data_IF_336443141114
#
_entry.id   IF_336443141114
#
_cell.length_a   1.000
_cell.length_b   1.000
_cell.length_c   1.000
_cell.angle_alpha   90.00
_cell.angle_beta   90.00
_cell.angle_gamma   90.00
#
_symmetry.space_group_name_H-M   'P 1'
#
loop_
_entity.id
_entity.type
_entity.pdbx_description
1 polymer ?
#
# COMPACT_ATOMS: atom_id res chain seq x y z
N UNK A 1 0.56 -5.22 -8.51
CA UNK A 1 -0.09 -6.88 -8.66
C UNK A 1 0.64 -7.57 -10.04
N UNK A 2 -0.63 -7.09 -10.56
CA UNK A 2 -0.33 -7.31 -11.91
C UNK A 2 1.03 -7.58 -12.83
N UNK A 3 1.33 -6.25 -12.78
CA UNK A 3 2.87 -6.40 -13.25
C UNK A 3 3.83 -7.92 -12.29
N UNK A 4 3.76 -7.39 -11.25
CA UNK A 4 4.55 -8.86 -10.38
C UNK A 4 4.30 -9.86 -11.13
N UNK A 5 2.65 -10.25 -11.26
CA UNK A 5 2.32 -11.80 -11.26
C UNK A 5 2.54 -11.64 -13.22
N UNK A 6 2.71 -10.27 -14.14
CA UNK A 6 3.15 -10.87 -15.11
C UNK A 6 4.68 -11.11 -15.53
N UNK A 7 5.12 -10.58 -14.75
CA UNK A 7 6.85 -10.81 -14.72
C UNK A 7 7.14 -12.43 -14.15
N UNK A 8 6.74 -13.05 -13.06
CA UNK A 8 6.44 -14.42 -12.69
C UNK A 8 6.25 -15.27 -13.63
N UNK A 9 5.29 -15.02 -14.45
CA UNK A 9 4.61 -15.79 -15.24
C UNK A 9 5.21 -16.10 -16.82
N UNK A 10 5.68 -14.92 -17.31
CA UNK A 10 6.97 -15.05 -18.25
C UNK A 10 8.03 -15.03 -18.25
N UNK A 11 8.41 -15.13 -17.05
CA UNK A 11 9.54 -16.47 -16.77
C UNK A 11 9.42 -17.60 -16.03
N UNK A 12 8.33 -18.11 -16.28
CA UNK A 12 8.02 -19.15 -16.25
C UNK A 12 7.53 -19.94 -17.49
N UNK A 13 7.52 -19.25 -18.42
CA UNK A 13 7.33 -19.60 -19.89
C UNK A 13 6.18 -19.68 -20.34
N UNK A 14 5.06 -18.88 -19.75
CA UNK A 14 4.01 -18.50 -19.94
C UNK A 14 3.43 -17.30 -21.16
N UNK A 15 2.63 -17.03 -22.12
CA UNK A 15 2.52 -16.13 -22.89
C UNK A 15 1.33 -15.15 -21.86
N UNK A 16 2.03 -13.74 -21.96
CA UNK A 16 1.29 -12.61 -21.13
C UNK A 16 0.71 -11.89 -21.92
N UNK A 17 -0.62 -11.69 -21.64
CA UNK A 17 -1.60 -9.79 -22.31
C UNK A 17 -1.42 -9.26 -20.75
N UNK A 18 -0.89 -8.08 -20.94
CA UNK A 18 -1.62 -7.23 -19.72
C UNK A 18 -2.00 -6.19 -20.48
N UNK A 19 -3.27 -6.26 -20.09
CA UNK A 19 -4.12 -4.38 -20.10
C UNK A 19 -3.82 -3.76 -18.83
N UNK A 20 -4.12 -2.58 -19.27
CA UNK A 20 -4.40 -1.40 -18.34
C UNK A 20 -4.71 -0.51 -19.00
N UNK A 21 -6.09 0.26 -18.31
CA UNK A 21 -6.31 1.43 -18.84
C UNK A 21 -5.48 2.92 -19.03
N UNK A 22 -4.57 2.64 -18.54
CA UNK A 22 -3.67 3.85 -18.34
C UNK A 22 -2.56 3.89 -19.63
N UNK A 23 -2.09 5.15 -20.10
CA UNK A 23 -1.18 4.74 -21.24
C UNK A 23 0.05 4.05 -21.17
N UNK A 24 0.11 4.22 -19.35
CA UNK A 24 1.79 3.52 -18.97
C UNK A 24 1.96 2.83 -17.86
N UNK A 25 2.09 1.73 -17.41
CA UNK A 25 2.08 0.69 -16.17
C UNK A 25 2.30 1.13 -15.04
N UNK A 26 2.02 1.18 -13.83
CA UNK A 26 2.11 1.51 -12.60
C UNK A 26 1.83 2.71 -12.38
N UNK A 27 1.35 3.64 -12.95
CA UNK A 27 1.31 5.26 -12.80
C UNK A 27 0.05 5.65 -12.07
N UNK A 28 -0.88 4.89 -11.30
CA UNK A 28 -1.78 4.91 -10.12
C UNK A 28 -1.32 4.41 -8.78
N UNK A 29 -1.82 4.32 -7.53
CA UNK A 29 -1.78 3.74 -6.62
C UNK A 29 -0.94 2.91 -5.96
N UNK A 30 -0.21 2.27 -7.31
CA UNK A 30 1.27 1.41 -6.92
C UNK A 30 2.40 2.50 -6.49
N UNK A 31 2.35 3.45 -7.37
CA UNK A 31 3.71 4.54 -7.74
C UNK A 31 3.37 5.83 -6.52
N UNK A 32 2.00 5.89 -6.28
CA UNK A 32 1.74 7.15 -5.48
C UNK A 32 0.80 6.85 -3.78
N UNK A 33 1.95 5.73 -3.18
CA UNK A 33 1.19 5.71 -2.04
C UNK A 33 2.91 5.72 -1.09
N UNK A 34 2.67 6.00 0.30
CA UNK A 34 3.54 5.62 1.63
C UNK A 34 4.70 4.62 1.36
N UNK A 35 4.70 3.71 0.52
CA UNK A 35 5.61 3.07 0.86
C UNK A 35 5.96 1.92 1.92
N UNK A 36 5.42 2.10 2.84
CA UNK A 36 4.65 1.23 4.33
C UNK A 36 5.17 -0.51 3.87
N UNK A 37 6.06 -1.27 3.97
CA UNK A 37 6.08 -2.86 4.10
C UNK A 37 5.47 -2.99 5.67
N UNK A 38 3.87 -3.27 5.10
CA UNK A 38 3.51 -3.32 6.48
C UNK A 38 4.37 -4.95 7.18
N UNK A 39 3.78 -5.05 8.68
CA UNK A 39 4.26 -6.28 9.31
C UNK A 39 2.92 -6.18 10.07
N UNK A 40 2.04 -5.29 10.54
CA UNK A 40 1.05 -5.16 11.12
C UNK A 40 0.67 -4.54 12.18
N UNK A 41 2.12 -3.34 12.11
CA UNK A 41 1.44 -2.32 13.75
C UNK A 41 0.45 -1.30 13.32
N UNK A 42 0.38 -1.23 12.38
CA UNK A 42 -0.70 0.18 11.97
C UNK A 42 -2.11 -0.24 12.78
N UNK A 43 -2.60 -1.67 12.47
CA UNK A 43 -3.66 -2.23 13.63
C UNK A 43 -4.47 -2.25 13.97
N UNK A 44 -3.57 -1.31 15.73
CA UNK A 44 -3.61 -1.80 16.83
C UNK A 44 -4.90 -1.53 17.63
N UNK A 45 -6.23 -1.25 16.56
CA UNK A 45 -7.54 -1.26 16.74
C UNK A 45 -7.81 -2.99 16.82
N UNK A 46 -7.46 -3.99 15.92
CA UNK A 46 -7.55 -5.12 15.73
C UNK A 46 -6.99 -5.91 16.74
N UNK A 47 -7.25 -5.83 18.05
CA UNK A 47 -6.67 -6.35 19.05
C UNK A 47 -6.70 -8.48 19.08
N UNK A 48 -7.62 -9.31 17.92
CA UNK A 48 -7.69 -10.41 17.76
C UNK A 48 -5.97 -10.75 16.97
N UNK A 49 -5.24 -9.66 16.96
CA UNK A 49 -4.04 -10.19 15.34
C UNK A 49 -4.29 -10.27 14.17
N UNK A 50 -5.31 -10.56 14.00
CA UNK A 50 -5.91 -11.15 12.51
C UNK A 50 -5.42 -10.66 10.88
N UNK A 51 -5.77 -9.71 11.51
CA UNK A 51 -4.60 -8.72 10.46
C UNK A 51 -3.17 -8.70 10.19
N UNK A 52 -2.30 -8.55 11.64
CA UNK A 52 -0.83 -8.18 11.49
C UNK A 52 -0.79 -10.44 10.77
N UNK A 53 -1.58 -10.73 11.27
CA UNK A 53 -1.19 -12.15 11.07
C UNK A 53 -1.31 -12.41 9.06
N UNK A 54 -1.81 -11.88 9.09
CA UNK A 54 -2.34 -12.06 7.49
C UNK A 54 -1.02 -10.94 6.56
N UNK A 55 -1.22 -10.39 7.20
CA UNK A 55 0.05 -9.57 6.40
C UNK A 55 1.50 -9.16 6.77
N UNK A 56 1.91 -10.31 7.75
CA UNK A 56 3.60 -10.14 7.97
C UNK A 56 4.49 -11.17 7.04
N UNK A 57 3.40 -12.07 6.54
CA UNK A 57 4.15 -13.05 5.66
C UNK A 57 4.07 -12.31 4.18
N UNK A 58 3.06 -11.56 3.82
CA UNK A 58 3.68 -10.98 2.74
C UNK A 58 4.95 -9.51 2.88
N UNK A 59 4.39 -9.17 4.11
CA UNK A 59 5.50 -8.08 4.29
C UNK A 59 6.99 -8.50 4.36
N UNK A 60 7.20 -9.83 5.01
CA UNK A 60 8.65 -10.68 5.02
C UNK A 60 9.31 -11.10 3.83
N UNK A 61 8.19 -11.49 3.05
CA UNK A 61 8.53 -11.83 1.71
C UNK A 61 8.70 -10.58 0.38
N UNK A 62 8.08 -9.64 1.30
CA UNK A 62 8.39 -8.47 0.19
C UNK A 62 9.85 -7.96 -0.64
N UNK A 63 11.18 -7.78 0.20
CA UNK A 63 12.05 -7.54 0.00
C UNK A 63 12.87 -8.58 -1.35
N UNK A 64 12.86 -9.53 -0.90
CA UNK A 64 13.43 -11.17 -0.99
C UNK A 64 12.69 -10.78 -3.13
N UNK A 65 11.25 -11.01 -2.75
CA UNK A 65 10.54 -11.29 -4.46
C UNK A 65 10.66 -9.82 -5.05
N UNK A 66 10.64 -8.82 -4.38
CA UNK A 66 10.55 -7.88 -5.40
C UNK A 66 11.79 -7.66 -6.00
N UNK A 67 13.18 -7.66 -5.37
CA UNK A 67 14.56 -7.76 -5.71
C UNK A 67 14.99 -8.87 -7.01
N UNK A 68 14.10 -10.00 -6.95
CA UNK A 68 13.83 -11.24 -8.22
C UNK A 68 13.13 -10.68 -9.13
N UNK A 69 12.02 -10.15 -8.82
CA UNK A 69 11.64 -9.02 -9.97
C UNK A 69 12.19 -8.51 -10.72
N UNK A 70 12.69 -7.32 -10.02
CA UNK A 70 13.93 -6.02 -10.84
C UNK A 70 14.88 -6.66 -10.99
N UNK A 71 15.59 -7.63 -10.37
CA UNK A 71 16.63 -8.23 -10.60
C UNK A 71 18.01 -7.30 -10.63
N UNK A 72 16.94 -6.67 -9.17
CA UNK A 72 17.92 -5.38 -8.44
C UNK A 72 17.74 -4.86 -7.33
N UNK A 73 18.89 -4.82 -6.26
CA UNK A 73 18.59 -4.11 -4.94
C UNK A 73 17.36 -2.71 -4.97
N UNK A 74 17.11 -3.16 -4.13
CA UNK A 74 15.64 -2.45 -3.44
C UNK A 74 16.74 -0.79 -2.72
N UNK A 75 15.63 0.29 -3.84
CA UNK A 75 16.67 1.47 -3.24
C UNK A 75 15.74 2.40 -2.83
N UNK A 76 15.94 3.73 -1.70
CA UNK A 76 15.75 4.53 -0.97
C UNK A 76 14.53 3.62 -0.01
N UNK A 77 15.34 3.03 0.91
CA UNK A 77 14.53 2.63 1.68
C UNK A 77 15.23 3.55 2.84
N UNK A 78 13.70 3.75 4.10
CA UNK A 78 13.94 4.46 5.00
C UNK A 78 14.89 4.16 5.81
N UNK A 79 15.97 4.90 6.24
CA UNK A 79 17.48 4.44 7.43
C UNK A 79 16.92 3.97 8.29
N UNK A 80 15.51 4.34 9.08
CA UNK A 80 15.17 4.18 10.55
C UNK A 80 13.78 3.38 10.42
N UNK A 81 13.75 2.82 12.04
CA UNK A 81 12.61 2.08 12.45
C UNK A 81 11.76 3.27 12.16
N UNK A 82 10.37 2.75 11.70
CA UNK A 82 9.20 3.72 11.94
C UNK A 82 8.71 4.08 13.36
N UNK A 83 8.92 5.55 13.35
CA UNK A 83 7.92 5.73 14.94
C UNK A 83 6.55 6.23 14.50
N UNK A 84 5.26 5.42 15.41
CA UNK A 84 4.30 5.28 16.26
C UNK A 84 3.83 5.98 17.23
N UNK A 85 3.10 7.35 16.68
CA UNK A 85 3.00 8.53 17.69
C UNK A 85 1.25 8.27 18.07
N UNK A 86 0.92 8.26 19.01
CA UNK A 86 -0.27 7.94 19.70
C UNK A 86 -0.42 9.30 19.94
N UNK A 87 -2.08 9.83 18.95
CA UNK A 87 -2.50 10.88 19.24
C UNK A 87 -3.70 10.81 20.53
N UNK A 88 -3.76 12.04 21.55
CA UNK A 88 -4.75 12.22 22.65
C UNK A 88 -5.83 11.73 22.26
N UNK A 89 -6.99 12.38 20.75
CA UNK A 89 -7.92 11.50 20.13
C UNK A 89 -7.53 10.41 19.77
N UNK A 90 -6.55 9.30 19.45
CA UNK A 90 -6.35 8.35 19.11
C UNK A 90 -7.58 7.03 19.51
N UNK A 91 -7.76 6.34 18.82
CA UNK A 91 -9.14 5.30 19.19
C UNK A 91 -9.03 3.92 19.78
N UNK A 92 -6.92 3.89 19.99
CA UNK A 92 -6.65 3.04 20.84
C UNK A 92 -5.95 3.64 21.89
N UNK A 93 -6.32 3.85 22.80
CA UNK A 93 -5.04 3.95 24.42
C UNK A 93 -3.77 3.77 23.91
N UNK A 94 -2.90 4.69 24.60
CA UNK A 94 -1.01 4.12 24.66
C UNK A 94 -0.51 3.07 25.33
N UNK A 95 -1.75 2.17 26.48
CA UNK A 95 -1.22 1.10 27.11
C UNK A 95 -1.66 -0.05 26.10
N UNK A 96 -2.69 0.33 25.51
CA UNK A 96 -3.42 -1.04 24.56
C UNK A 96 -2.73 -0.89 23.16
N UNK A 97 -2.22 0.19 23.16
CA UNK A 97 -1.10 0.34 21.30
C UNK A 97 0.50 -0.13 21.98
N UNK A 98 0.92 0.04 22.57
CA UNK A 98 2.14 -0.77 23.17
C UNK A 98 2.30 -2.11 23.49
N UNK A 99 0.69 -2.36 24.24
CA UNK A 99 0.70 -4.02 24.26
C UNK A 99 0.19 -4.58 22.75
N UNK A 100 -0.11 -3.74 22.01
CA UNK A 100 -0.56 -5.05 20.80
C UNK A 100 1.02 -4.63 19.77
N UNK A 101 1.99 -3.56 20.01
CA UNK A 101 3.02 -3.68 19.53
C UNK A 101 3.90 -4.78 19.72
N UNK A 102 3.90 -4.97 21.13
CA UNK A 102 4.67 -6.10 21.74
C UNK A 102 4.17 -7.56 21.18
N UNK A 103 2.80 -7.70 21.17
CA UNK A 103 2.40 -8.87 20.41
C UNK A 103 2.82 -8.98 18.84
N UNK A 104 2.59 -8.27 17.93
CA UNK A 104 3.11 -8.28 16.64
C UNK A 104 4.28 -8.39 16.77
N UNK A 105 5.22 -7.79 17.03
CA UNK A 105 6.78 -7.65 17.42
C UNK A 105 7.48 -9.25 17.85
N UNK A 106 6.26 -10.15 18.59
CA UNK A 106 6.54 -11.55 18.86
C UNK A 106 6.43 -12.20 17.40
N UNK A 107 4.95 -11.75 16.67
CA UNK A 107 4.46 -12.45 15.95
C UNK A 107 5.68 -12.41 14.78
N UNK A 108 6.08 -11.33 14.80
CA UNK A 108 7.24 -11.45 13.27
C UNK A 108 8.73 -12.11 13.85
N UNK A 109 9.27 -12.19 14.81
CA UNK A 109 10.20 -13.09 15.41
C UNK A 109 10.26 -14.55 14.84
N UNK A 110 8.36 -15.03 15.72
CA UNK A 110 8.31 -16.31 15.13
C UNK A 110 8.20 -16.66 13.57
N UNK A 111 7.76 -15.44 13.02
CA UNK A 111 7.59 -15.72 11.22
C UNK A 111 8.99 -15.21 10.71
N UNK A 112 9.45 -14.96 11.14
CA UNK A 112 10.92 -14.11 10.38
C UNK A 112 11.99 -15.31 9.94
N UNK A 113 12.06 -16.41 10.50
CA UNK A 113 12.47 -17.53 9.62
C UNK A 113 13.57 -17.48 9.57
N UNK A 114 14.35 -16.27 9.67
CA UNK A 114 15.46 -15.75 8.94
C UNK A 114 15.02 -15.23 7.58
N UNK A 115 14.14 -14.59 7.22
CA UNK A 115 13.34 -13.87 6.36
C UNK A 115 13.49 -12.45 6.11
N UNK A 116 14.72 -11.99 5.25
CA UNK A 116 15.16 -10.56 4.96
C UNK A 116 14.70 -9.44 4.58
N UNK A 117 13.59 -8.94 5.49
CA UNK A 117 12.69 -7.86 5.35
C UNK A 117 13.48 -6.47 4.82
N UNK A 118 13.14 -5.43 5.06
CA UNK A 118 13.65 -4.59 4.61
C UNK A 118 14.94 -3.88 5.77
N UNK A 119 15.45 -5.10 6.59
CA UNK A 119 16.12 -5.23 8.11
C UNK A 119 16.37 -6.52 8.44
N UNK A 120 16.98 -6.77 9.19
CA UNK A 120 16.90 -7.82 9.95
C UNK A 120 16.12 -7.62 11.27
N UNK A 121 15.17 -8.70 11.06
CA UNK A 121 14.18 -8.64 11.62
C UNK A 121 13.96 -9.84 13.20
N UNK A 122 14.90 -10.87 12.66
CA UNK A 122 15.21 -11.71 14.15
C UNK A 122 14.87 -11.58 15.22
N UNK A 123 15.70 -9.87 16.01
CA UNK A 123 15.53 -9.80 17.30
C UNK A 123 14.07 -8.33 16.93
N UNK A 124 12.86 -8.12 16.45
CA UNK A 124 11.80 -7.42 16.28
C UNK A 124 11.57 -6.90 17.21
N UNK A 125 11.29 -5.97 18.28
CA UNK A 125 10.94 -5.60 19.12
C UNK A 125 10.06 -4.00 18.98
N UNK A 126 9.24 -3.38 19.31
CA UNK A 126 9.13 -2.44 19.79
C UNK A 126 9.24 -1.63 20.84
N UNK A 127 9.53 0.21 20.75
CA UNK A 127 10.66 0.23 22.44
C UNK A 127 9.23 1.49 22.33
N UNK A 128 8.83 1.90 23.57
CA UNK A 128 8.16 3.14 23.99
C UNK A 128 9.37 4.36 24.19
N UNK A 129 8.97 5.35 23.48
CA UNK A 129 10.37 6.91 23.35
C UNK A 129 9.75 7.35 25.04
N UNK A 130 10.80 7.72 25.19
CA UNK A 130 11.10 8.49 26.92
C UNK A 130 10.55 9.82 26.44
N UNK A 131 9.91 10.36 27.63
CA UNK A 131 9.25 11.25 27.87
C UNK A 131 10.68 12.96 26.65
N UNK A 132 11.78 12.58 26.95
CA UNK A 132 12.44 13.47 26.29
C UNK A 132 12.66 13.35 24.45
N UNK A 133 12.86 11.93 23.97
CA UNK A 133 12.57 11.19 22.58
C UNK A 133 11.48 11.82 22.30
N UNK A 134 9.97 11.73 23.06
CA UNK A 134 8.70 12.25 21.91
C UNK A 134 8.53 14.12 22.25
N UNK A 135 8.87 14.47 23.74
CA UNK A 135 9.48 15.86 22.85
C UNK A 135 10.52 16.35 21.80
N UNK A 136 11.36 15.87 21.41
CA UNK A 136 12.08 16.47 20.55
C UNK A 136 11.68 15.81 18.94
N UNK A 137 10.38 15.20 18.95
CA UNK A 137 9.72 14.33 17.37
C UNK A 137 8.47 15.29 17.30
N UNK A 138 7.83 15.60 18.45
CA UNK A 138 6.25 15.13 18.29
C UNK A 138 6.00 16.40 19.10
N UNK A 139 4.91 17.45 18.72
CA UNK A 139 4.04 18.34 18.84
C UNK A 139 2.89 18.14 20.27
N UNK A 140 2.31 18.78 20.93
CA UNK A 140 1.85 18.62 22.04
C UNK A 140 0.23 17.97 22.25
N UNK A 141 -0.26 17.63 21.04
CA UNK A 141 -1.12 16.67 20.95
C UNK A 141 -1.22 14.84 20.67
N UNK A 142 0.22 14.71 21.00
CA UNK A 142 1.09 13.35 20.49
C UNK A 142 1.26 13.21 22.28
N UNK A 143 0.70 11.76 22.78
CA UNK A 143 0.68 11.59 24.04
C UNK A 143 1.56 10.54 24.10
N UNK A 144 1.94 10.01 23.34
CA UNK A 144 2.94 8.51 23.65
C UNK A 144 3.36 8.21 22.01
N UNK A 145 4.97 8.04 22.58
CA UNK A 145 5.34 7.34 20.82
C UNK A 145 6.25 6.07 21.01
N UNK A 146 5.97 5.60 19.82
CA UNK A 146 6.55 3.73 20.53
C UNK A 146 7.41 3.78 18.75
N UNK A 147 8.85 3.25 18.91
CA UNK A 147 9.53 2.75 17.50
C UNK A 147 9.47 1.53 17.63
N UNK A 148 9.21 1.33 16.28
CA UNK A 148 8.44 -0.42 15.88
C UNK A 148 9.26 -0.62 14.49
N UNK A 149 10.01 -1.84 14.16
CA UNK A 149 10.68 -2.60 13.32
C UNK A 149 10.14 -2.41 11.97
N UNK A 150 9.19 -1.63 11.54
CA UNK A 150 8.61 -1.54 10.44
C UNK A 150 9.20 -0.54 9.42
N UNK A 151 9.29 -0.53 8.53
CA UNK A 151 10.07 0.86 6.78
C UNK A 151 9.00 0.47 6.15
N UNK A 152 9.41 1.77 5.58
CA UNK A 152 8.76 2.49 3.98
C UNK A 152 10.10 2.28 2.89
N UNK A 153 9.47 2.06 1.78
CA UNK A 153 10.80 2.93 1.22
C UNK A 153 9.91 3.45 -0.34
N UNK A 154 10.63 4.41 -1.25
CA UNK A 154 9.82 5.13 -2.08
C UNK A 154 9.55 4.26 -2.86
N UNK A 155 8.19 4.52 -3.24
CA UNK A 155 7.13 3.77 -4.24
C UNK A 155 7.31 4.09 -5.69
N UNK A 156 7.86 5.37 -5.77
CA UNK A 156 8.48 6.01 -7.21
C UNK A 156 9.48 5.32 -7.63
N UNK A 157 10.41 5.44 -6.64
CA UNK A 157 11.48 4.46 -7.77
C UNK A 157 11.30 3.21 -7.83
N UNK A 158 10.46 2.26 -7.19
CA UNK A 158 10.10 0.94 -6.93
C UNK A 158 9.44 1.03 -8.34
N UNK A 159 8.13 1.61 -8.36
CA UNK A 159 7.36 1.30 -9.83
C UNK A 159 8.40 1.58 -11.01
N UNK A 160 9.40 2.72 -10.98
CA UNK A 160 10.07 2.62 -12.31
C UNK A 160 11.58 1.69 -12.68
N UNK A 161 11.72 1.31 -11.54
CA UNK A 161 12.69 -0.43 -11.26
C UNK A 161 11.36 -1.50 -11.97
N UNK A 162 10.09 -1.63 -11.84
CA UNK A 162 9.38 -2.56 -12.18
C UNK A 162 8.67 -2.22 -13.76
N UNK A 163 8.52 -0.66 -13.65
CA UNK A 163 8.74 -0.69 -15.43
C UNK A 163 9.83 -1.13 -16.33
N UNK A 164 11.08 -0.70 -16.09
CA UNK A 164 12.25 -1.64 -16.32
C UNK A 164 12.04 -3.02 -16.73
N UNK A 165 11.85 -3.86 -15.72
CA UNK A 165 11.66 -5.24 -15.49
C UNK A 165 10.61 -5.47 -16.31
N UNK A 166 9.68 -5.43 -16.54
CA UNK A 166 8.14 -5.24 -17.32
C UNK A 166 8.56 -5.38 -19.00
N UNK A 167 9.32 -3.92 -19.37
CA UNK A 167 9.84 -3.94 -20.55
C UNK A 167 10.67 -5.20 -20.97
N UNK A 168 11.78 -5.71 -19.79
CA UNK A 168 12.30 -6.65 -20.26
C UNK A 168 12.26 -7.91 -20.62
N UNK A 169 10.63 -8.27 -20.24
CA UNK A 169 10.13 -9.57 -20.65
C UNK A 169 9.73 -10.29 -21.93
N UNK A 170 10.09 -10.21 -22.92
CA UNK A 170 9.93 -10.46 -24.05
C UNK A 170 8.70 -11.43 -24.62
N UNK A 171 8.14 -12.28 -23.39
CA UNK A 171 7.16 -12.79 -23.13
C UNK A 171 5.74 -11.88 -22.98
N UNK A 172 5.94 -10.57 -22.35
CA UNK A 172 4.66 -9.99 -22.35
C UNK A 172 4.16 -8.62 -23.23
N UNK A 173 2.86 -9.09 -23.98
CA UNK A 173 2.52 -7.76 -25.02
C UNK A 173 1.59 -7.14 -23.94
N UNK A 174 2.00 -5.84 -24.18
CA UNK A 174 1.17 -4.57 -23.62
C UNK A 174 0.28 -4.12 -24.44
N UNK A 175 -0.87 -4.34 -23.44
CA UNK A 175 -2.09 -3.68 -24.22
C UNK A 175 -2.65 -2.34 -23.21
N UNK A 176 -1.81 -1.11 -23.00
CA UNK A 176 -2.21 0.03 -22.91
C UNK A 176 -3.36 1.13 -23.39
N UNK A 177 -3.75 1.86 -22.29
CA UNK A 177 -4.91 2.73 -22.95
C UNK A 177 -5.84 2.11 -23.05
N UNK A 178 -6.20 0.17 -22.66
CA UNK A 178 -7.12 -0.33 -22.91
C UNK A 178 -7.80 -0.70 -21.69
N UNK A 179 -9.05 -0.05 -21.27
CA UNK A 179 -9.67 -0.44 -20.62
C UNK A 179 -10.83 -1.59 -20.92
N UNK A 180 -10.10 -2.41 -19.88
CA UNK A 180 -11.20 -4.33 -19.58
C UNK A 180 -12.55 -3.49 -18.88
N UNK A 181 -13.69 -3.88 -19.12
CA UNK A 181 -14.54 -3.65 -18.62
C UNK A 181 -15.89 -5.19 -18.17
N UNK A 182 -15.38 -5.79 -19.01
CA UNK A 182 -15.95 -7.22 -19.59
C UNK A 182 -15.40 -8.36 -19.43
N UNK A 183 -15.75 -9.43 -18.79
CA UNK A 183 -15.25 -10.74 -19.42
C UNK A 183 -16.44 -11.73 -19.62
N UNK A 184 -16.14 -12.95 -20.29
CA UNK A 184 -16.97 -13.44 -20.58
C UNK A 184 -16.14 -14.88 -20.76
N UNK A 185 -16.84 -16.22 -19.89
CA UNK A 185 -16.45 -17.68 -20.36
C UNK A 185 -16.69 -18.03 -21.54
N UNK A 186 -15.85 -18.87 -21.76
CA UNK A 186 -15.83 -19.73 -23.16
C UNK A 186 -16.23 -21.40 -22.92
N UNK A 187 -17.22 -21.49 -23.22
CA UNK A 187 -17.20 -23.29 -22.94
C UNK A 187 -17.45 -23.72 -21.06
N UNK A 188 -18.20 -22.79 -20.69
CA UNK A 188 -18.30 -22.79 -18.92
C UNK A 188 -17.08 -22.31 -18.44
N UNK A 189 -17.40 -22.27 -17.08
CA UNK A 189 -16.28 -21.54 -15.72
C UNK A 189 -15.30 -22.42 -15.63
N UNK A 190 -15.02 -23.63 -16.06
CA UNK A 190 -13.93 -24.47 -16.57
C UNK A 190 -13.09 -24.14 -17.51
N UNK A 191 -13.29 -23.87 -18.57
CA UNK A 191 -13.45 -23.29 -20.27
C UNK A 191 -12.42 -21.89 -19.64
N UNK A 192 -11.64 -21.78 -21.10
CA UNK A 192 -10.81 -20.59 -21.01
C UNK A 192 -12.02 -19.51 -21.11
N UNK A 193 -11.60 -18.11 -21.23
CA UNK A 193 -11.91 -16.98 -20.99
C UNK A 193 -11.39 -15.81 -22.45
N UNK A 194 -12.97 -14.80 -22.54
CA UNK A 194 -12.65 -14.16 -23.37
C UNK A 194 -12.55 -12.62 -22.80
N UNK A 195 -11.57 -11.73 -23.52
CA UNK A 195 -11.21 -10.05 -22.90
C UNK A 195 -11.39 -9.59 -23.95
N UNK A 196 -11.94 -8.32 -24.39
CA UNK A 196 -11.89 -7.91 -26.05
C UNK A 196 -11.82 -9.06 -26.93
N UNK A 197 -12.32 -9.89 -27.00
CA UNK A 197 -13.11 -10.75 -28.18
C UNK A 197 -11.53 -12.21 -28.36
N UNK A 198 -10.63 -11.44 -27.16
CA UNK A 198 -9.78 -12.83 -27.31
C UNK A 198 -9.62 -14.25 -26.36
N UNK A 199 -9.19 -15.16 -26.61
CA UNK A 199 -9.72 -16.12 -25.63
C UNK A 199 -7.87 -16.41 -24.89
N UNK A 200 -8.19 -16.62 -23.72
CA UNK A 200 -7.74 -16.91 -23.12
C UNK A 200 -7.74 -17.85 -21.69
N UNK A 201 -6.45 -18.32 -21.78
CA UNK A 201 -7.01 -19.96 -21.05
C UNK A 201 -7.12 -18.98 -18.99
N UNK A 202 -6.06 -18.16 -18.84
CA UNK A 202 -6.35 -18.13 -17.62
C UNK A 202 -6.58 -16.49 -17.59
N UNK A 203 -7.48 -15.59 -17.45
CA UNK A 203 -7.93 -14.23 -16.34
C UNK A 203 -7.27 -13.63 -15.27
N UNK A 204 -6.66 -13.11 -15.23
CA UNK A 204 -6.09 -12.89 -13.91
C UNK A 204 -6.94 -11.07 -13.68
N UNK A 205 -8.17 -11.00 -12.72
CA UNK A 205 -8.02 -9.58 -12.63
C UNK A 205 -7.33 -9.05 -11.39
N UNK A 206 -6.71 -8.57 -11.71
CA UNK A 206 -5.32 -7.24 -10.25
C UNK A 206 -5.57 -6.29 -11.02
N UNK A 207 -6.84 -5.40 -11.01
CA UNK A 207 -7.97 -4.16 -11.27
C UNK A 207 -7.58 -3.01 -10.08
N UNK A 208 -7.30 -3.99 -8.88
CA UNK A 208 -7.82 -3.33 -7.74
C UNK A 208 -9.16 -2.42 -7.38
N UNK A 209 -8.87 -0.88 -7.56
CA UNK A 209 -10.43 -0.42 -7.28
C UNK A 209 -11.36 -0.68 -8.44
N UNK A 210 -10.96 -1.21 -9.71
CA UNK A 210 -12.50 -1.34 -11.02
C UNK A 210 -12.29 -3.20 -10.78
N UNK A 211 -11.83 -3.55 -9.57
CA UNK A 211 -11.82 -5.10 -9.83
C UNK A 211 -13.40 -5.72 -9.55
N UNK A 212 -14.05 -5.18 -8.50
CA UNK A 212 -15.54 -6.01 -8.42
C UNK A 212 -16.52 -5.79 -9.60
N UNK A 213 -16.55 -4.12 -10.31
CA UNK A 213 -16.92 -4.43 -11.52
C UNK A 213 -16.44 -5.34 -12.27
N UNK A 214 -15.59 -5.83 -12.64
CA UNK A 214 -15.30 -6.82 -13.60
C UNK A 214 -15.41 -8.32 -12.89
N UNK A 215 -15.48 -8.23 -11.84
CA UNK A 215 -15.35 -9.77 -10.96
C UNK A 215 -17.45 -9.78 -11.21
N UNK A 216 -17.55 -9.20 -11.06
CA UNK A 216 -19.03 -9.05 -11.31
C UNK A 216 -19.59 -9.50 -12.94
N UNK A 217 -19.61 -9.36 -14.18
CA UNK A 217 -19.59 -9.92 -14.98
C UNK A 217 -18.78 -11.36 -15.64
N UNK A 218 -17.32 -11.79 -14.68
CA UNK A 218 -17.33 -12.73 -14.10
C UNK A 218 -18.57 -13.71 -13.44
N UNK A 219 -19.59 -13.09 -12.82
CA UNK A 219 -20.14 -13.75 -12.43
C UNK A 219 -19.94 -14.04 -11.01
N UNK A 220 -18.51 -13.57 -10.53
CA UNK A 220 -17.85 -12.86 -8.84
C UNK A 220 -18.92 -12.10 -7.97
N UNK A 221 -19.70 -12.42 -7.25
CA UNK A 221 -20.21 -11.21 -6.52
C UNK A 221 -19.60 -10.87 -5.35
N UNK A 222 -20.01 -9.29 -5.58
CA UNK A 222 -18.99 -8.86 -4.17
C UNK A 222 -19.00 -9.11 -2.69
N UNK A 223 -17.91 -9.45 -2.03
CA UNK A 223 -18.17 -9.63 -0.92
C UNK A 223 -19.23 -8.48 0.30
N UNK A 224 -19.59 -9.29 1.06
CA UNK A 224 -20.09 -7.49 1.54
C UNK A 224 -19.21 -6.86 2.24
N UNK A 225 -19.26 -5.19 2.41
CA UNK A 225 -19.02 -4.23 3.30
C UNK A 225 -17.81 -4.20 2.65
N UNK A 226 -17.44 -3.10 1.51
CA UNK A 226 -16.36 -2.03 1.44
C UNK A 226 -16.40 -0.61 0.95
N UNK A 227 -15.29 -0.48 0.73
CA UNK A 227 -14.79 1.35 0.38
C UNK A 227 -14.20 1.43 -0.77
N UNK A 228 -14.07 2.34 -1.31
CA UNK A 228 -13.07 2.95 -2.71
C UNK A 228 -12.88 4.38 -1.54
N UNK A 229 -11.68 4.49 -1.48
CA UNK A 229 -11.17 5.87 -0.81
C UNK A 229 -10.31 6.56 -2.06
N UNK A 230 -10.64 7.60 -2.54
CA UNK A 230 -9.64 8.17 -2.99
C UNK A 230 -8.77 9.59 -2.07
N UNK A 231 -7.30 9.10 -2.35
CA UNK A 231 -6.46 9.74 -1.74
C UNK A 231 -5.27 10.27 -2.29
N UNK A 232 -4.99 11.52 -1.87
CA UNK A 232 -3.68 12.32 -1.99
C UNK A 232 -2.80 12.68 -0.97
N UNK A 233 -1.37 12.39 -1.35
CA UNK A 233 -0.58 13.04 -0.32
C UNK A 233 0.79 14.01 -1.28
N UNK A 234 1.63 14.38 -0.17
CA UNK A 234 2.69 15.75 -0.95
C UNK A 234 4.22 14.39 -1.20
N UNK A 235 4.36 14.46 -1.90
CA UNK A 235 5.82 13.84 -2.44
C UNK A 235 6.77 14.67 -2.84
N UNK A 236 8.01 15.01 -2.03
CA UNK A 236 8.50 15.97 -1.74
C UNK A 236 10.17 15.73 -1.91
N UNK A 237 10.89 16.71 -2.44
CA UNK A 237 12.09 17.05 -2.95
C UNK A 237 12.12 17.89 -2.62
N UNK A 238 13.94 18.32 -1.15
CA UNK A 238 14.77 19.17 -0.83
C UNK A 238 15.36 19.92 -1.70
N UNK A 239 15.90 21.05 -1.45
CA UNK A 239 16.87 21.67 -2.04
C UNK A 239 18.18 21.19 -1.10
N UNK A 240 18.14 20.74 -0.10
CA UNK A 240 18.94 20.69 0.79
C UNK A 240 19.20 19.28 1.66
N UNK A 241 19.62 18.59 2.40
CA UNK A 241 19.63 17.21 3.31
C UNK A 241 18.89 17.87 4.52
N UNK A 242 18.11 16.91 4.57
CA UNK A 242 17.45 16.91 5.83
C UNK A 242 17.10 15.22 6.77
N UNK A 243 17.56 15.65 7.75
CA UNK A 243 17.87 14.28 8.57
C UNK A 243 16.67 14.29 9.61
N UNK A 244 15.35 13.28 9.02
CA UNK A 244 13.97 13.24 9.90
C UNK A 244 13.91 11.91 10.17
N UNK A 245 12.88 11.46 10.74
CA UNK A 245 12.38 9.87 11.22
C UNK A 245 10.95 10.23 10.69
N UNK A 246 11.09 8.77 9.90
CA UNK A 246 9.54 8.19 9.44
C UNK A 246 8.22 8.49 10.06
N UNK A 247 7.67 8.94 10.43
CA UNK A 247 6.55 8.04 11.39
C UNK A 247 5.09 8.26 10.90
N UNK A 248 4.48 7.54 12.33
CA UNK A 248 2.96 7.31 11.85
C UNK A 248 2.27 8.26 13.00
N UNK A 249 1.09 9.26 13.02
CA UNK A 249 0.05 9.31 13.92
C UNK A 249 -0.66 8.37 13.95
N UNK A 250 -1.45 7.77 14.98
CA UNK A 250 -2.01 6.51 15.54
C UNK A 250 -2.60 6.89 16.30
N UNK A 251 -4.06 5.99 16.14
CA UNK A 251 -4.74 5.13 15.25
C UNK A 251 -6.03 6.14 15.32
N UNK A 252 -6.18 6.49 13.91
CA UNK A 252 -7.32 7.06 13.03
C UNK A 252 -7.68 7.63 12.27
N UNK A 253 -7.87 8.78 11.78
CA UNK A 253 -8.07 9.55 10.73
C UNK A 253 -6.58 10.51 10.76
N UNK A 254 -5.77 10.13 10.80
CA UNK A 254 -4.54 10.96 11.42
C UNK A 254 -3.64 11.15 9.76
N UNK A 255 -2.25 11.23 9.68
CA UNK A 255 -1.21 11.28 8.72
C UNK A 255 -0.09 10.42 9.06
N UNK A 256 0.78 10.77 7.81
CA UNK A 256 1.97 9.92 8.54
C UNK A 256 3.26 10.92 7.44
N UNK A 257 4.45 10.41 7.77
CA UNK A 257 5.50 11.52 7.44
C UNK A 257 6.09 9.91 7.21
N UNK A 258 7.73 10.03 5.87
CA UNK A 258 8.27 9.07 5.75
C UNK A 258 9.50 10.05 5.11
N UNK A 259 10.44 9.82 5.63
CA UNK A 259 12.39 10.24 4.93
C UNK A 259 12.72 8.76 4.08
N UNK A 260 12.81 8.38 3.06
CA UNK A 260 13.03 7.64 2.35
C UNK A 260 14.57 7.83 1.79
N UNK A 261 15.01 8.84 2.21
CA UNK A 261 16.85 9.88 2.31
C UNK A 261 16.73 10.84 2.92
N UNK A 262 17.65 11.72 2.70
CA UNK A 262 17.61 13.06 3.09
C UNK A 262 17.47 14.17 1.96
N UNK A 263 16.69 13.89 0.91
CA UNK A 263 16.42 14.97 0.27
C UNK A 263 14.79 14.27 -0.19
N UNK A 264 14.15 13.18 -0.05
CA UNK A 264 13.15 12.51 -0.49
C UNK A 264 12.14 12.28 0.57
N UNK A 265 10.81 13.05 0.54
CA UNK A 265 9.90 12.75 1.37
C UNK A 265 8.42 12.03 1.41
N UNK A 266 7.98 12.44 1.85
CA UNK A 266 6.57 11.90 1.65
C UNK A 266 5.64 12.61 3.47
N UNK A 267 4.48 12.46 2.98
CA UNK A 267 3.73 13.83 3.74
C UNK A 267 2.22 13.15 3.66
N UNK A 268 1.41 12.72 4.12
CA UNK A 268 0.35 12.74 3.93
C UNK A 268 -0.69 13.49 5.34
N UNK A 269 -2.07 14.07 5.69
CA UNK A 269 -2.91 14.28 6.27
C UNK A 269 -4.31 13.71 5.80
N UNK A 270 -4.98 13.06 6.74
CA UNK A 270 -6.06 12.26 6.28
C UNK A 270 -7.43 13.11 5.76
N UNK A 271 -7.55 14.52 6.38
CA UNK A 271 -8.54 15.18 5.94
C UNK A 271 -8.32 16.02 4.95
N UNK A 272 -7.00 16.63 4.75
CA UNK A 272 -6.15 17.12 3.53
C UNK A 272 -6.63 16.22 2.27
N UNK A 273 -6.14 14.87 2.04
CA UNK A 273 -5.83 14.01 1.34
C UNK A 273 -7.35 13.37 1.09
N UNK A 274 -8.10 13.13 2.03
CA UNK A 274 -9.84 12.57 1.25
C UNK A 274 -10.22 12.85 0.33
N UNK A 275 -10.45 12.97 -1.09
CA UNK A 275 -10.88 13.37 -2.14
C UNK A 275 -12.01 12.64 -2.31
N UNK A 276 -12.57 11.37 -1.72
CA UNK A 276 -13.76 10.90 -2.25
C UNK A 276 -13.46 9.30 -1.39
N UNK A 277 -15.24 9.13 -1.48
CA UNK A 277 -15.45 7.62 -0.72
C UNK A 277 -16.46 7.50 -0.85
N UNK A 278 -16.83 6.15 -1.64
CA UNK A 278 -17.82 5.44 -2.23
C UNK A 278 -17.54 4.33 -1.98
N UNK A 279 -19.34 3.53 -1.83
CA UNK A 279 -19.30 1.61 -1.83
C UNK A 279 -19.92 1.66 -2.79
N UNK A 280 -19.54 1.93 -4.01
CA UNK A 280 -20.12 1.62 -5.11
C UNK A 280 -19.60 0.49 -5.98
N UNK A 281 -19.96 -0.39 -6.70
CA UNK A 281 -18.75 -1.50 -7.45
C UNK A 281 -18.14 -0.93 -8.40
N UNK A 282 -18.19 0.10 -9.01
CA UNK A 282 -17.55 0.97 -9.33
C UNK A 282 -17.44 2.45 -9.13
N UNK A 283 -16.21 2.28 -8.04
CA UNK A 283 -15.91 3.88 -7.81
C UNK A 283 -15.99 5.21 -8.86
N UNK A 284 -16.30 6.45 -8.57
CA UNK A 284 -16.52 7.23 -9.45
C UNK A 284 -15.02 7.81 -9.46
N UNK A 285 -14.88 8.14 -11.35
CA UNK A 285 -13.38 8.58 -12.08
C UNK A 285 -13.03 9.29 -10.81
N UNK A 286 -11.91 9.15 -10.98
CA UNK A 286 -10.84 10.16 -9.98
C UNK A 286 -10.65 11.42 -10.35
N UNK A 287 -11.08 12.52 -8.93
CA UNK A 287 -10.87 14.34 -9.42
C UNK A 287 -10.26 14.30 -9.85
N UNK A 288 -9.97 15.48 -10.80
CA UNK A 288 -9.11 16.15 -11.82
C UNK A 288 -8.64 17.39 -10.59
N UNK A 289 -7.79 17.58 -10.41
CA UNK A 289 -7.03 18.80 -9.66
C UNK A 289 -6.39 19.59 -10.37
N UNK A 290 -6.87 20.83 -9.77
CA UNK A 290 -6.50 22.04 -10.07
C UNK A 290 -4.71 22.37 -9.45
N UNK A 291 -4.32 23.20 -10.05
CA UNK A 291 -2.81 23.76 -9.98
C UNK A 291 -2.95 24.62 -8.28
N UNK A 292 -4.06 25.40 -8.32
CA UNK A 292 -4.40 26.22 -7.16
C UNK A 292 -4.67 25.19 -5.81
N UNK A 293 -6.09 23.85 -6.61
CA UNK A 293 -6.06 22.92 -5.58
C UNK A 293 -4.82 21.62 -4.84
N UNK A 294 -4.29 21.66 -5.67
CA UNK A 294 -3.18 20.94 -5.04
C UNK A 294 -2.01 21.49 -4.47
N UNK A 295 -1.71 22.63 -4.50
CA UNK A 295 -1.44 23.71 -3.60
C UNK A 295 -2.07 24.22 -2.04
N UNK A 296 -3.15 24.27 -2.22
CA UNK A 296 -4.36 24.09 -0.86
C UNK A 296 -3.94 22.89 -0.14
N UNK A 297 -4.03 21.52 -1.12
CA UNK A 297 -3.62 20.23 0.00
C UNK A 297 -2.51 20.15 0.73
N UNK A 298 -1.07 21.00 -0.52
CA UNK A 298 0.08 20.87 -0.02
C UNK A 298 -0.21 21.92 1.57
N UNK A 299 -0.10 22.95 1.65
CA UNK A 299 -0.51 24.07 2.54
C UNK A 299 -0.93 23.09 3.23
N UNK A 300 -2.47 22.41 3.78
CA UNK A 300 -3.02 21.71 4.30
C UNK A 300 -1.85 20.66 4.86
N UNK A 301 -1.52 19.99 4.64
CA UNK A 301 -0.34 18.50 4.69
C UNK A 301 0.24 19.20 5.79
N UNK A 302 0.88 20.09 4.98
CA UNK A 302 2.33 20.81 5.97
C UNK A 302 1.69 21.35 7.37
N UNK A 303 1.06 22.42 7.35
CA UNK A 303 0.25 23.25 8.76
C UNK A 303 -0.08 21.76 9.37
N UNK A 304 -0.96 20.99 9.41
CA UNK A 304 -1.75 20.29 9.84
C UNK A 304 -0.72 18.85 10.39
N UNK A 305 -0.18 18.33 9.76
CA UNK A 305 0.83 17.36 9.84
C UNK A 305 2.01 17.86 10.58
N UNK A 306 2.43 19.32 10.67
CA UNK A 306 3.54 19.69 10.99
C UNK A 306 3.27 20.51 12.27
N UNK A 307 1.45 20.32 13.08
CA UNK A 307 1.61 20.64 13.96
C UNK A 307 1.97 19.31 14.97
N UNK A 308 1.80 17.89 14.56
CA UNK A 308 1.96 16.96 15.34
C UNK A 308 3.64 16.52 14.73
N UNK A 309 3.98 16.72 13.76
CA UNK A 309 5.62 16.47 13.81
C UNK A 309 6.19 17.40 13.04
N UNK A 310 6.77 18.65 14.01
CA UNK A 310 7.27 20.18 13.33
C UNK A 310 8.56 20.30 12.63
N UNK A 311 9.25 18.87 12.08
CA UNK A 311 10.17 18.26 10.68
C UNK A 311 9.53 19.11 9.31
N UNK A 312 7.92 18.44 9.79
CA UNK A 312 7.47 18.26 8.34
C UNK A 312 7.37 20.27 7.84
N UNK A 313 7.56 21.04 8.83
CA UNK A 313 7.32 22.55 8.37
C UNK A 313 8.68 23.13 8.03
N UNK A 314 9.89 22.24 8.26
CA UNK A 314 10.90 22.39 7.73
C UNK A 314 11.32 21.71 6.23
N UNK A 315 10.81 20.52 6.10
CA UNK A 315 10.39 20.24 5.01
C UNK A 315 9.64 20.42 3.97
N UNK A 316 8.67 21.25 4.14
CA UNK A 316 7.87 21.80 3.64
C UNK A 316 8.84 23.12 2.89
N UNK A 317 9.10 24.14 3.85
CA UNK A 317 10.42 25.40 3.89
C UNK A 317 11.43 25.25 2.98
N UNK A 318 11.88 23.59 2.62
CA UNK A 318 12.88 23.68 2.00
C UNK A 318 12.39 22.81 0.72
N UNK A 319 11.39 23.18 0.11
CA UNK A 319 11.03 22.39 -1.12
C UNK A 319 11.56 22.94 -2.40
N UNK A 320 12.29 22.22 -2.87
CA UNK A 320 12.78 21.80 -4.51
C UNK A 320 11.57 21.57 -5.62
N UNK A 321 10.77 20.92 -5.03
CA UNK A 321 9.49 20.64 -5.97
C UNK A 321 8.40 19.55 -5.28
N UNK A 322 7.60 19.55 -5.33
CA UNK A 322 6.25 18.84 -4.30
C UNK A 322 5.57 18.42 -5.57
N UNK A 323 5.00 17.09 -5.48
CA UNK A 323 3.57 16.46 -6.63
C UNK A 323 2.73 16.20 -5.28
N UNK A 324 1.20 16.19 -5.41
CA UNK A 324 -0.02 15.93 -4.88
C UNK A 324 -0.59 14.68 -6.08
N UNK A 325 0.01 13.64 -5.49
CA UNK A 325 -0.38 12.39 -6.12
C UNK A 325 -1.05 11.70 -5.41
N UNK A 326 -1.61 10.50 -6.15
CA UNK A 326 -2.28 9.69 -4.84
C UNK A 326 -3.31 8.88 -5.99
N UNK A 327 -4.23 7.89 -5.58
CA UNK A 327 -5.14 7.01 -6.26
C UNK A 327 -6.33 6.36 -5.32
N UNK A 328 -6.85 5.49 -5.33
CA UNK A 328 -7.73 4.68 -4.69
C UNK A 328 -6.81 3.55 -3.73
N UNK A 329 -7.73 3.96 -2.57
CA UNK A 329 -7.77 2.98 -1.92
C UNK A 329 -8.72 1.99 -1.40
N UNK A 330 -8.40 0.97 -1.73
CA UNK A 330 -9.47 -0.26 -1.38
C UNK A 330 -9.68 -1.14 -0.20
N UNK A 331 -10.83 -1.48 0.18
CA UNK A 331 -10.80 -2.28 1.47
C UNK A 331 -11.97 -2.62 1.64
N UNK A 332 -11.56 -4.25 2.43
CA UNK A 332 -12.90 -4.57 2.87
C UNK A 332 -13.22 -4.40 3.85
N UNK A 333 -13.62 -3.32 4.27
CA UNK A 333 -14.68 -2.53 5.05
C UNK A 333 -15.07 -1.26 5.61
N UNK A 334 -15.57 -0.76 5.92
CA UNK A 334 -16.45 0.74 5.80
C UNK A 334 -16.70 1.27 7.37
N UNK A 335 -17.27 2.39 7.46
CA UNK A 335 -17.28 3.01 8.83
C UNK A 335 -16.32 4.86 8.79
N UNK A 336 -16.15 5.12 10.04
CA UNK A 336 -15.16 5.99 9.73
C UNK A 336 -14.30 5.65 11.00
N UNK A 337 -12.56 6.35 10.27
CA UNK A 337 -11.45 5.66 11.35
C UNK A 337 -11.27 6.35 12.71
N UNK A 338 -12.48 7.37 13.28
CA UNK A 338 -12.35 7.80 14.35
C UNK A 338 -13.23 7.08 15.07
N UNK A 339 -14.73 6.11 14.63
CA UNK A 339 -14.92 4.94 14.78
C UNK A 339 -14.40 4.00 15.65
N UNK A 340 -14.39 3.51 16.47
CA UNK A 340 -13.40 1.95 17.25
C UNK A 340 -14.19 1.48 16.72
N UNK A 341 -15.13 1.12 16.12
CA UNK A 341 -16.58 -0.30 15.56
C UNK A 341 -16.21 -0.44 13.81
N UNK A 342 -15.60 0.69 13.95
CA UNK A 342 -15.59 0.72 12.17
C UNK A 342 -14.93 -0.55 12.06
N UNK A 343 -15.34 -1.27 10.49
CA UNK A 343 -14.82 -2.59 10.30
C UNK A 343 -13.46 -2.25 9.27
N UNK A 344 -13.15 -0.64 8.71
CA UNK A 344 -12.03 -0.53 8.19
C UNK A 344 -10.60 -0.60 9.28
N UNK A 345 -10.52 -0.79 10.51
CA UNK A 345 -9.35 -1.06 11.38
C UNK A 345 -8.93 -2.96 10.70
N UNK A 346 -9.37 -3.32 10.13
CA UNK A 346 -9.43 -4.87 9.76
C UNK A 346 -8.87 -4.85 8.31
N UNK A 347 -7.79 -5.42 7.97
CA UNK A 347 -7.46 -5.74 6.93
C UNK A 347 -6.90 -7.36 6.27
N UNK A 348 -8.12 -8.12 7.03
CA UNK A 348 -7.81 -9.59 7.28
C UNK A 348 -8.68 -10.19 6.22
N UNK A 349 -9.69 -9.57 5.60
CA UNK A 349 -10.23 -9.84 4.06
C UNK A 349 -9.76 -9.57 2.86
N UNK A 350 -8.50 -10.00 2.76
CA UNK A 350 -7.93 -10.06 0.93
C UNK A 350 -7.28 -11.34 0.80
N UNK A 351 -7.31 -11.49 -0.39
CA UNK A 351 -6.54 -12.57 -1.12
C UNK A 351 -7.11 -13.00 -2.96
N UNK A 352 -7.05 -14.66 -2.78
CA UNK A 352 -7.66 -14.60 -4.01
C UNK A 352 -8.87 -15.45 -4.18
N UNK A 353 -9.53 -15.11 -5.24
CA UNK A 353 -11.06 -15.46 -5.10
C UNK A 353 -10.99 -16.11 -6.57
N UNK A 354 -12.00 -17.01 -7.05
CA UNK A 354 -11.50 -18.04 -7.91
C UNK A 354 -12.66 -18.43 -8.56
N UNK A 355 -13.41 -18.31 -10.12
CA UNK A 355 -14.12 -19.11 -10.50
C UNK A 355 -13.53 -20.01 -11.96
N UNK A 356 -13.80 -21.08 -11.91
CA UNK A 356 -12.35 -21.95 -13.13
C UNK A 356 -11.23 -20.91 -13.13
N UNK A 357 -11.13 -21.14 -14.29
CA UNK A 357 -9.96 -20.33 -14.98
C UNK A 357 -9.88 -18.76 -14.47
N UNK A 358 -11.18 -18.10 -14.03
CA UNK A 358 -10.95 -16.64 -13.99
C UNK A 358 -10.42 -16.45 -12.79
N UNK A 359 -9.25 -15.79 -11.63
CA UNK A 359 -8.84 -15.21 -10.69
C UNK A 359 -8.66 -14.24 -10.29
N UNK A 360 -9.49 -12.93 -9.65
CA UNK A 360 -9.65 -12.00 -9.08
C UNK A 360 -8.69 -11.95 -7.33
N UNK A 361 -8.14 -10.92 -7.75
CA UNK A 361 -6.80 -10.66 -6.37
C UNK A 361 -7.10 -9.38 -6.21
N UNK A 362 -7.40 -9.65 -4.55
CA UNK A 362 -7.76 -8.49 -3.94
C UNK A 362 -6.16 -8.49 -2.89
N UNK A 363 -5.00 -7.72 -2.97
CA UNK A 363 -3.90 -7.55 -2.45
C UNK A 363 -3.78 -7.24 -0.91
N UNK A 364 -5.29 -6.43 -0.44
CA UNK A 364 -4.93 -6.00 0.85
C UNK A 364 -4.35 -4.54 0.77
N UNK A 365 -3.17 -4.83 0.91
CA UNK A 365 -1.78 -4.10 0.98
C UNK A 365 -0.90 -4.38 -0.01
N UNK A 366 -0.41 -3.21 -0.46
CA UNK A 366 0.74 -2.83 -1.13
C UNK A 366 1.99 -3.99 -1.09
N UNK A 367 2.36 -4.06 0.42
CA UNK A 367 3.14 -5.02 0.68
C UNK A 367 2.76 -6.48 0.54
N UNK A 368 1.58 -6.97 0.25
CA UNK A 368 1.33 -8.12 0.11
C UNK A 368 1.31 -8.62 -1.27
N UNK A 369 1.25 -7.70 -2.39
CA UNK A 369 1.23 -7.49 -3.73
C UNK A 369 2.41 -8.85 -4.20
N UNK A 370 3.42 -8.49 -4.40
CA UNK A 370 4.85 -9.44 -4.47
C UNK A 370 4.17 -10.93 -4.28
N UNK A 371 4.28 -10.79 -2.78
CA UNK A 371 3.54 -12.71 -2.73
C UNK A 371 2.51 -13.01 -3.00
N UNK A 372 0.86 -12.33 -2.72
CA UNK A 372 0.01 -13.03 -3.83
C UNK A 372 0.51 -13.10 -5.37
N UNK A 373 1.04 -12.12 -6.32
CA UNK A 373 1.20 -12.23 -7.65
C UNK A 373 1.98 -13.86 -7.47
N UNK A 374 3.34 -14.12 -6.90
CA UNK A 374 4.27 -15.41 -6.66
C UNK A 374 3.45 -16.67 -6.28
N UNK A 375 2.49 -16.63 -5.63
CA UNK A 375 1.75 -17.43 -5.23
C UNK A 375 0.85 -17.80 -6.58
N UNK A 376 0.37 -16.98 -7.29
CA UNK A 376 -0.84 -17.06 -8.08
C UNK A 376 0.01 -17.74 -9.38
N UNK A 377 1.57 -17.06 -9.56
CA UNK A 377 1.99 -17.51 -11.00
C UNK A 377 2.51 -19.06 -10.61
N UNK A 378 2.36 -19.49 -9.53
CA UNK A 378 3.12 -20.75 -9.05
C UNK A 378 1.98 -21.89 -9.66
N UNK A 379 0.26 -21.56 -9.29
CA UNK A 379 -0.69 -22.01 -9.13
C UNK A 379 -0.63 -22.62 -11.12
N UNK A 380 -0.58 -21.23 -11.65
CA UNK A 380 -1.14 -21.24 -13.03
C UNK A 380 0.15 -22.02 -13.93
N UNK A 381 0.95 -22.06 -13.73
CA UNK A 381 2.49 -22.56 -14.24
C UNK A 381 2.38 -23.91 -13.77
N UNK A 382 1.63 -24.73 -13.11
CA UNK A 382 1.22 -26.04 -12.74
C UNK A 382 1.27 -26.96 -13.90
#
# INVERSE_FOLDING_TARGET
MGACLAIFLARRGEEVVLFDAAHAPLTGASRWNEGKIHLGYLYANDQSLSTAAHLVTGGLAFAPLMEELTGRPLKKIAPGDDLYLIHARSVVPPDQAGAYFARVSQLVRERAGGARYLKDCADARAYALSAAELGAVAGEAIVAGFRVPERSLCTVTLADQLVDALAAESRIVHRMGTLVREVAAIDGDEGAWRVHGEAFDYVVNALWHGRLAVDATAGLAPPPGWSHRYRVSAFIRTTHDIVAPSAVVAVGPFGDFKAYDARTFYASWYSAGLLADSGDVAPPSPPTLSGVAKRDIAQRIASELGAHLPIVREVFAATESVAIEGGYVFAQGHGALDDPAATLHRRDRFGVRRKGRYISIDTGKYSTAPWLAHAVAQEIAR
#
